data_IF_345612743156
#
_entry.id   IF_345612743156
#
_cell.length_a   1.000
_cell.length_b   1.000
_cell.length_c   1.000
_cell.angle_alpha   90.00
_cell.angle_beta   90.00
_cell.angle_gamma   90.00
#
_symmetry.space_group_name_H-M   'P 1'
#
loop_
_entity.id
_entity.type
_entity.pdbx_description
1 polymer ?
#
# COMPACT_ATOMS: atom_id res chain seq x y z
N UNK A 1 82.96 5.85 -14.05
CA UNK A 1 82.31 6.56 -15.00
C UNK A 1 80.68 6.08 -15.03
N UNK A 2 79.88 6.99 -13.95
CA UNK A 2 78.75 8.02 -14.86
C UNK A 2 77.78 7.22 -15.54
N UNK A 3 76.48 6.92 -14.53
CA UNK A 3 75.55 8.12 -15.81
C UNK A 3 74.60 7.35 -14.28
N UNK A 4 73.69 8.59 -13.94
CA UNK A 4 72.70 8.61 -13.66
C UNK A 4 70.94 8.55 -14.69
N UNK A 5 69.94 7.89 -14.25
CA UNK A 5 68.92 8.17 -14.79
C UNK A 5 67.60 8.00 -13.16
N UNK A 6 66.55 8.96 -13.42
CA UNK A 6 65.89 9.24 -11.97
C UNK A 6 64.49 8.41 -11.75
N UNK A 7 63.75 8.68 -11.11
CA UNK A 7 62.81 8.47 -10.65
C UNK A 7 61.40 8.38 -11.70
N UNK A 8 60.50 7.29 -11.30
CA UNK A 8 59.07 7.24 -11.43
C UNK A 8 58.32 7.67 -10.31
N UNK A 9 57.57 9.19 -10.10
CA UNK A 9 56.90 9.76 -9.21
C UNK A 9 55.41 9.28 -9.90
N UNK A 10 54.83 8.46 -9.15
CA UNK A 10 53.48 7.51 -9.22
C UNK A 10 52.75 8.37 -7.89
N UNK A 11 51.66 9.88 -8.19
CA UNK A 11 50.87 10.05 -7.45
C UNK A 11 49.59 9.04 -7.37
N UNK A 12 49.62 8.54 -5.58
CA UNK A 12 48.29 7.57 -5.72
C UNK A 12 47.62 9.10 -5.48
N UNK A 13 46.25 9.20 -5.65
CA UNK A 13 45.38 9.93 -5.87
C UNK A 13 44.20 8.77 -4.55
N UNK A 14 44.35 8.79 -3.62
CA UNK A 14 43.55 8.01 -2.58
C UNK A 14 41.90 9.37 -2.80
N UNK A 15 41.06 8.76 -4.05
CA UNK A 15 39.50 9.46 -4.02
C UNK A 15 38.67 8.84 -3.01
N UNK A 16 38.15 9.94 -1.98
CA UNK A 16 37.28 9.76 -0.75
C UNK A 16 36.09 9.16 -1.30
N UNK A 17 35.99 7.67 -0.81
CA UNK A 17 34.44 6.87 -1.15
C UNK A 17 33.50 7.47 -0.49
N UNK A 18 33.22 8.58 -0.44
CA UNK A 18 31.90 8.97 0.34
C UNK A 18 30.89 7.70 0.20
N UNK A 19 30.76 6.98 1.45
CA UNK A 19 29.53 6.15 1.27
C UNK A 19 28.20 7.00 1.94
N UNK A 20 27.18 7.10 0.85
CA UNK A 20 26.23 8.00 1.13
C UNK A 20 25.26 6.78 1.60
N UNK A 21 25.41 6.51 3.11
CA UNK A 21 24.33 5.92 3.33
C UNK A 21 22.99 6.71 3.15
N UNK A 22 22.12 5.93 2.45
CA UNK A 22 21.10 5.80 2.21
C UNK A 22 20.28 5.51 3.69
N UNK A 23 19.77 6.46 4.04
CA UNK A 23 18.99 5.52 5.16
C UNK A 23 17.33 5.30 4.90
N UNK A 24 17.66 4.04 4.51
CA UNK A 24 16.09 3.55 3.91
C UNK A 24 15.15 3.65 4.88
N UNK A 25 14.56 4.82 4.48
CA UNK A 25 13.33 4.95 5.64
C UNK A 25 11.92 3.44 5.41
N UNK A 26 11.63 2.93 6.72
CA UNK A 26 10.97 1.87 6.42
C UNK A 26 9.35 2.10 5.80
N UNK A 27 9.53 1.84 4.30
CA UNK A 27 8.51 1.87 3.34
C UNK A 27 7.22 1.42 4.18
N UNK A 28 6.34 1.77 4.85
CA UNK A 28 4.98 1.30 4.78
C UNK A 28 4.82 0.35 3.84
N UNK A 29 5.06 -0.73 3.28
CA UNK A 29 4.86 -1.19 2.24
C UNK A 29 3.83 -1.74 2.63
N UNK A 30 2.73 -1.16 1.78
CA UNK A 30 0.82 -2.12 1.59
C UNK A 30 1.59 -2.92 0.78
N UNK A 31 0.51 -4.04 1.10
CA UNK A 31 -0.07 -5.62 0.47
C UNK A 31 -1.02 -5.55 0.46
N UNK A 32 -1.56 -6.14 -1.38
CA UNK A 32 -2.51 -6.80 -1.20
C UNK A 32 -2.33 -8.46 -1.09
N UNK A 33 -3.39 -8.83 0.06
CA UNK A 33 -3.49 -10.46 0.25
C UNK A 33 -5.25 -11.07 0.37
N UNK A 34 -5.29 -12.37 0.26
CA UNK A 34 -5.93 -12.96 0.04
C UNK A 34 -7.15 -12.70 1.51
N UNK A 35 -8.80 -12.82 1.03
CA UNK A 35 -9.21 -12.48 1.91
C UNK A 35 -9.64 -13.87 3.00
N UNK A 36 -8.99 -14.57 2.81
CA UNK A 36 -8.80 -15.92 3.64
C UNK A 36 -7.97 -15.61 5.46
N UNK A 37 -8.67 -15.04 5.08
CA UNK A 37 -7.97 -14.43 6.66
C UNK A 37 -8.76 -13.75 8.12
N UNK A 38 -8.13 -13.99 9.32
CA UNK A 38 -9.15 -13.90 10.03
C UNK A 38 -9.68 -12.08 10.52
N UNK A 39 -8.67 -11.47 9.51
CA UNK A 39 -8.11 -9.84 9.32
C UNK A 39 -10.03 -9.63 8.38
N UNK A 40 -9.86 -10.30 7.65
CA UNK A 40 -11.38 -10.34 6.60
C UNK A 40 -12.49 -11.10 6.78
N UNK A 41 -13.26 -11.23 8.44
CA UNK A 41 -13.77 -11.94 8.67
C UNK A 41 -14.86 -10.94 9.12
N UNK A 42 -16.26 -10.91 8.73
CA UNK A 42 -17.25 -9.93 8.77
C UNK A 42 -18.14 -9.16 10.17
N UNK A 43 -17.18 -10.20 11.14
CA UNK A 43 -17.27 -9.56 12.51
C UNK A 43 -15.89 -8.40 12.56
N UNK A 44 -15.26 -7.75 11.86
CA UNK A 44 -14.19 -6.67 12.25
C UNK A 44 -14.80 -5.39 10.80
N UNK A 45 -16.16 -5.87 10.48
CA UNK A 45 -16.55 -4.76 9.28
C UNK A 45 -16.62 -3.72 10.87
N UNK A 46 -15.90 -2.31 10.37
CA UNK A 46 -16.15 -1.25 10.90
C UNK A 46 -17.77 -0.85 11.44
N UNK A 47 -18.43 -1.70 11.65
CA UNK A 47 -19.85 -0.57 12.31
C UNK A 47 -20.08 -0.21 13.04
N UNK A 48 -18.96 0.57 13.64
CA UNK A 48 -19.50 1.75 14.75
C UNK A 48 -20.18 2.69 15.15
N UNK A 49 -21.05 2.49 15.84
CA UNK A 49 -22.55 3.57 15.96
C UNK A 49 -22.23 5.30 15.52
N UNK A 50 -20.57 5.33 15.20
CA UNK A 50 -20.12 6.79 14.87
C UNK A 50 -19.14 6.88 13.50
N UNK A 51 -19.89 6.11 12.46
CA UNK A 51 -18.83 5.57 11.25
C UNK A 51 -20.10 5.43 10.09
N UNK A 52 -20.14 6.45 9.40
CA UNK A 52 -21.13 6.75 8.38
C UNK A 52 -20.48 6.19 7.12
N UNK A 53 -18.93 5.78 7.25
CA UNK A 53 -17.62 5.23 6.42
C UNK A 53 -17.37 4.05 5.91
N UNK A 54 -17.97 3.14 6.44
CA UNK A 54 -17.56 1.88 6.54
C UNK A 54 -17.52 1.23 5.03
N UNK A 55 -18.46 1.69 4.26
CA UNK A 55 -18.44 1.07 2.59
C UNK A 55 -18.61 2.57 2.10
N UNK A 56 -17.58 2.29 0.91
CA UNK A 56 -17.65 3.17 -0.75
C UNK A 56 -17.91 2.42 -1.76
N UNK A 57 -18.59 2.84 -2.55
CA UNK A 57 -18.53 1.99 -4.37
C UNK A 57 -18.13 2.42 -4.91
N UNK A 58 -17.30 1.87 -6.48
CA UNK A 58 -17.30 2.73 -7.28
C UNK A 58 -17.50 1.81 -9.00
N UNK A 59 -17.62 2.19 -9.86
CA UNK A 59 -17.85 1.44 -11.07
C UNK A 59 -19.63 1.19 -11.33
N UNK A 60 -20.62 1.80 -11.02
CA UNK A 60 -21.90 1.64 -10.68
C UNK A 60 -21.97 0.79 -9.73
N UNK A 61 -21.25 0.40 -8.60
CA UNK A 61 -21.53 -0.13 -7.21
C UNK A 61 -21.16 -1.76 -7.25
N UNK A 62 -20.24 -1.84 -8.97
CA UNK A 62 -19.34 -3.20 -9.23
C UNK A 62 -17.96 -3.64 -8.30
N UNK A 63 -17.85 -1.96 -7.95
CA UNK A 63 -16.76 -2.37 -6.93
C UNK A 63 -17.43 -1.76 -5.78
N UNK A 64 -16.93 -2.41 -4.40
CA UNK A 64 -16.90 -1.87 -2.79
C UNK A 64 -15.99 -2.41 -2.17
N UNK A 65 -15.51 -1.21 -1.64
CA UNK A 65 -14.68 -1.09 -0.21
C UNK A 65 -15.79 -1.16 1.05
N UNK A 66 -15.16 -1.73 1.71
CA UNK A 66 -15.02 -2.27 2.61
C UNK A 66 -14.63 -1.93 3.80
N UNK A 67 -14.44 -0.81 4.97
CA UNK A 67 -13.64 -0.78 6.10
C UNK A 67 -13.56 -2.19 6.97
N UNK A 68 -12.65 -2.68 7.73
CA UNK A 68 -12.60 -3.24 8.54
C UNK A 68 -11.64 -2.25 9.38
N UNK A 69 -12.13 -3.19 10.80
CA UNK A 69 -11.31 -2.60 12.55
C UNK A 69 -11.15 -3.81 13.21
N UNK A 70 -9.86 -4.18 13.38
CA UNK A 70 -9.80 -5.49 14.16
C UNK A 70 -9.59 -5.43 15.67
N UNK A 71 -10.31 -3.87 16.15
CA UNK A 71 -9.74 -3.50 17.24
C UNK A 71 -8.54 -3.05 17.73
N UNK A 72 -6.98 -4.63 17.56
CA UNK A 72 -6.25 -3.85 17.91
C UNK A 72 -5.47 -4.97 17.21
N UNK A 73 -4.19 -4.47 17.20
CA UNK A 73 -3.56 -3.60 17.63
C UNK A 73 -3.90 -1.80 17.20
N UNK A 74 -4.56 -1.35 18.15
CA UNK A 74 -5.51 0.32 17.88
C UNK A 74 -4.29 0.98 16.84
N UNK A 75 -3.12 0.80 16.54
CA UNK A 75 -2.46 2.04 15.76
C UNK A 75 -1.96 1.03 14.55
N UNK A 76 -2.68 0.03 14.27
CA UNK A 76 -3.25 -0.54 12.94
C UNK A 76 -3.95 -1.80 12.86
N UNK A 77 -5.28 -1.09 13.41
CA UNK A 77 -6.15 -2.15 13.15
C UNK A 77 -7.42 -2.03 12.17
N UNK A 78 -6.84 -0.89 10.66
CA UNK A 78 -7.81 -0.42 10.12
C UNK A 78 -7.26 -1.41 8.23
N UNK A 79 -7.98 -2.09 7.92
CA UNK A 79 -7.99 -2.82 7.16
C UNK A 79 -8.95 -2.40 5.85
N UNK A 80 -8.74 -2.82 4.33
CA UNK A 80 -9.45 -2.10 3.35
C UNK A 80 -10.10 -3.83 2.79
N UNK A 81 -11.01 -4.14 2.97
CA UNK A 81 -11.60 -5.24 2.16
C UNK A 81 -12.22 -4.73 0.57
N UNK A 82 -11.63 -5.26 -0.49
CA UNK A 82 -12.29 -4.99 -1.76
C UNK A 82 -12.97 -5.80 -2.24
N UNK A 83 -14.01 -5.70 -2.85
CA UNK A 83 -15.18 -6.81 -3.27
C UNK A 83 -14.98 -6.29 -4.46
N UNK A 84 -14.94 -6.77 -5.91
CA UNK A 84 -15.20 -7.21 -7.32
C UNK A 84 -15.59 -7.97 -8.36
N UNK A 85 -15.80 -7.31 -9.28
CA UNK A 85 -16.14 -8.80 -9.98
C UNK A 85 -14.96 -9.22 -11.01
N UNK A 86 -15.11 -10.70 -11.36
CA UNK A 86 -13.60 -10.68 -11.87
C UNK A 86 -14.36 -11.54 -13.09
N UNK A 87 -13.75 -11.99 -14.19
CA UNK A 87 -14.71 -12.20 -15.33
C UNK A 87 -14.11 -13.45 -15.48
N UNK A 88 -13.21 -13.89 -14.85
CA UNK A 88 -12.93 -15.67 -15.02
C UNK A 88 -13.83 -16.13 -13.61
N UNK A 89 -13.95 -15.16 -12.78
CA UNK A 89 -15.46 -16.09 -11.87
C UNK A 89 -16.35 -16.23 -11.77
N UNK A 90 -17.18 -17.22 -11.29
CA UNK A 90 -18.78 -17.11 -10.96
C UNK A 90 -18.92 -16.15 -10.16
N UNK A 91 -18.33 -16.21 -8.64
CA UNK A 91 -18.73 -14.94 -7.66
C UNK A 91 -17.83 -13.98 -7.59
N UNK A 92 -18.32 -12.99 -6.76
CA UNK A 92 -17.53 -11.91 -6.28
C UNK A 92 -16.04 -12.36 -6.04
N UNK A 93 -15.16 -11.68 -6.33
CA UNK A 93 -14.08 -11.61 -5.82
C UNK A 93 -13.42 -10.67 -4.14
N UNK A 94 -12.27 -11.39 -3.39
CA UNK A 94 -11.72 -10.51 -2.47
C UNK A 94 -10.54 -10.33 -2.16
N UNK A 95 -10.06 -8.92 -2.23
CA UNK A 95 -9.12 -8.87 -2.01
C UNK A 95 -8.73 -7.99 -0.61
N UNK A 96 -7.75 -8.30 0.63
CA UNK A 96 -7.30 -7.41 1.27
C UNK A 96 -6.26 -6.29 1.36
N UNK A 97 -6.46 -5.23 1.39
CA UNK A 97 -5.39 -4.05 1.07
C UNK A 97 -5.05 -3.78 2.84
N UNK A 98 -3.96 -3.63 3.28
CA UNK A 98 -3.46 -3.45 4.79
C UNK A 98 -1.93 -2.76 4.84
N UNK A 99 -1.39 -3.04 5.46
CA UNK A 99 -0.04 -1.68 5.54
C UNK A 99 1.11 -3.22 5.81
N UNK A 100 0.94 -4.45 5.63
CA UNK A 100 2.17 -5.35 5.91
C UNK A 100 1.98 -6.13 6.98
N UNK A 101 2.77 -7.10 6.83
CA UNK A 101 2.97 -8.13 8.13
C UNK A 101 1.62 -8.81 9.30
N UNK A 102 0.49 -8.71 8.43
CA UNK A 102 -0.43 -8.67 9.77
C UNK A 102 -1.02 -7.32 9.97
N UNK A 103 -0.57 -6.35 9.90
CA UNK A 103 -1.05 -5.16 10.33
C UNK A 103 -1.50 -4.42 9.29
N UNK A 104 -2.75 -3.44 10.00
CA UNK A 104 -3.41 -2.21 9.43
C UNK A 104 -2.57 -1.30 9.62
N UNK A 105 -3.63 -0.30 9.01
CA UNK A 105 -3.52 0.92 9.04
C UNK A 105 -4.22 1.83 10.75
N UNK A 106 -3.72 2.66 10.71
CA UNK A 106 -3.92 3.53 12.01
C UNK A 106 -4.86 4.08 12.08
N UNK A 107 -5.23 4.79 10.54
CA UNK A 107 -6.73 5.73 10.02
C UNK A 107 -6.88 5.38 8.78
N UNK A 108 -8.27 5.42 8.28
CA UNK A 108 -8.92 5.44 7.17
C UNK A 108 -10.20 6.55 7.09
N UNK A 109 -10.26 6.68 6.08
CA UNK A 109 -11.39 7.17 5.44
C UNK A 109 -12.26 7.32 4.00
N UNK A 110 -13.22 5.77 3.98
CA UNK A 110 -13.61 5.69 2.71
C UNK A 110 -14.52 6.55 2.00
N UNK A 111 -15.36 7.64 2.89
CA UNK A 111 -15.44 8.63 2.86
C UNK A 111 -15.09 9.64 1.81
N UNK A 112 -14.00 9.90 1.77
CA UNK A 112 -13.15 10.76 0.90
C UNK A 112 -12.07 9.77 0.43
N UNK A 113 -12.36 8.83 -0.47
CA UNK A 113 -11.66 7.49 -1.16
C UNK A 113 -12.11 8.07 -3.09
N UNK A 114 -11.63 8.09 -3.01
CA UNK A 114 -11.48 8.75 -4.57
C UNK A 114 -10.83 7.88 -5.84
N UNK A 115 -11.17 7.49 -6.83
CA UNK A 115 -11.02 6.41 -8.24
C UNK A 115 -10.97 7.45 -9.38
N UNK A 116 -9.76 7.09 -9.87
CA UNK A 116 -9.16 7.49 -11.12
C UNK A 116 -9.28 6.12 -12.29
N UNK A 117 -10.00 6.21 -13.19
CA UNK A 117 -10.01 5.19 -14.14
C UNK A 117 -9.09 5.37 -15.44
N UNK A 118 -8.20 4.22 -15.84
CA UNK A 118 -7.44 3.99 -16.90
C UNK A 118 -8.04 2.78 -17.74
N UNK A 119 -8.37 3.06 -18.98
CA UNK A 119 -8.81 1.71 -19.82
C UNK A 119 -7.61 0.75 -19.54
N UNK A 120 -6.40 0.99 -19.58
CA UNK A 120 -5.03 0.59 -19.40
C UNK A 120 -4.87 -0.10 -18.35
N UNK A 121 -5.13 0.27 -17.51
CA UNK A 121 -4.71 -0.17 -16.33
C UNK A 121 -5.98 -0.10 -15.09
N UNK A 122 -7.13 -0.24 -15.50
CA UNK A 122 -8.02 -0.24 -14.51
C UNK A 122 -8.57 0.43 -13.59
N UNK A 123 -9.30 0.57 -12.46
CA UNK A 123 -9.56 2.10 -11.76
C UNK A 123 -8.40 2.20 -10.55
N UNK A 124 -7.83 3.12 -10.27
CA UNK A 124 -6.82 3.21 -9.29
C UNK A 124 -7.94 4.14 -8.10
N UNK A 125 -7.26 3.39 -6.91
CA UNK A 125 -8.59 4.50 -5.78
C UNK A 125 -7.25 4.99 -4.75
N UNK A 126 -7.53 6.03 -4.32
CA UNK A 126 -6.70 6.52 -3.63
C UNK A 126 -7.28 7.00 -2.20
N UNK A 127 -6.85 6.20 -1.08
CA UNK A 127 -8.07 6.53 0.58
C UNK A 127 -7.18 7.10 1.48
N UNK A 128 -7.35 8.43 2.03
CA UNK A 128 -7.04 9.07 2.55
C UNK A 128 -6.69 8.31 4.06
N UNK A 129 -6.13 8.61 4.74
CA UNK A 129 -5.95 8.54 6.54
C UNK A 129 -5.37 9.57 7.06
N UNK A 130 -4.80 9.10 8.12
CA UNK A 130 -3.88 9.48 9.33
C UNK A 130 -2.80 8.39 9.70
N UNK A 131 -1.47 8.90 9.70
CA UNK A 131 -0.24 8.17 11.10
C UNK A 131 -1.69 8.16 12.21
N UNK A 132 -0.74 7.90 12.97
CA UNK A 132 -0.69 7.68 14.95
C UNK A 132 -0.04 8.94 15.09
N UNK A 133 0.85 9.61 14.98
CA UNK A 133 1.26 11.14 14.99
C UNK A 133 0.04 11.89 14.50
N UNK A 134 -0.69 12.01 13.14
CA UNK A 134 -1.45 12.41 13.47
C UNK A 134 -1.54 13.18 11.82
N UNK A 135 -0.08 12.73 11.11
CA UNK A 135 0.18 13.01 9.91
C UNK A 135 -0.61 12.04 8.86
N UNK A 136 -0.74 13.35 7.36
CA UNK A 136 -1.46 12.60 6.32
C UNK A 136 -0.94 11.05 5.64
N UNK A 137 -2.25 10.18 5.88
CA UNK A 137 -1.20 8.60 5.12
C UNK A 137 -2.34 8.98 3.62
N UNK A 138 -1.66 8.50 2.49
CA UNK A 138 -2.57 8.20 1.77
C UNK A 138 -1.89 6.73 1.06
N UNK A 139 -3.69 5.79 1.08
CA UNK A 139 -3.75 4.49 0.76
C UNK A 139 -3.57 4.63 -0.74
N UNK A 140 -3.34 3.62 -1.88
CA UNK A 140 -3.60 3.63 -3.37
C UNK A 140 -2.93 2.37 -3.71
N UNK A 141 -3.86 2.01 -4.25
CA UNK A 141 -4.01 0.53 -5.01
C UNK A 141 -5.00 0.90 -6.49
N UNK A 142 -4.81 -0.39 -7.19
CA UNK A 142 -5.36 -0.34 -8.75
C UNK A 142 -6.08 -2.05 -8.60
N UNK A 143 -7.22 -1.55 -9.33
CA UNK A 143 -8.32 -3.00 -9.56
C UNK A 143 -8.35 -2.89 -11.13
N UNK A 144 -7.58 -3.92 -11.66
CA UNK A 144 -7.86 -4.08 -12.88
C UNK A 144 -9.11 -5.30 -13.04
N UNK A 145 -10.39 -4.93 -13.47
CA UNK A 145 -11.49 -5.63 -14.00
C UNK A 145 -11.58 -6.63 -14.98
N UNK A 146 -10.27 -6.23 -16.00
CA UNK A 146 -10.09 -7.00 -16.88
C UNK A 146 -9.02 -8.47 -16.94
N UNK A 147 -8.29 -7.92 -16.04
CA UNK A 147 -7.42 -9.53 -15.26
C UNK A 147 -7.72 -9.93 -14.35
N UNK A 148 -9.15 -9.77 -13.48
CA UNK A 148 -9.11 -10.00 -11.97
C UNK A 148 -8.20 -9.66 -10.85
N UNK A 149 -7.00 -8.70 -11.27
CA UNK A 149 -5.58 -8.25 -10.18
C UNK A 149 -6.19 -6.54 -9.59
N UNK A 150 -5.62 -7.14 -8.44
CA UNK A 150 -5.74 -5.91 -7.36
C UNK A 150 -3.43 -5.64 -6.82
N UNK A 151 -3.45 -4.42 -7.38
CA UNK A 151 -1.97 -4.47 -7.13
C UNK A 151 -2.00 -2.76 -6.54
N UNK A 152 -0.56 -2.42 -6.01
CA UNK A 152 -0.20 -1.75 -5.21
C UNK A 152 0.63 -1.10 -6.18
N UNK A 153 0.94 0.43 -6.81
CA UNK A 153 1.89 1.44 -7.68
C UNK A 153 3.62 0.88 -6.52
#
# INVERSE_FOLDING_TARGET
MSKATTPFAGTVRCVPVCLLALLGMPAWAQVVGDCDTWQANARNVAWSDNRDDVTRTFGNGAIRLTLLDTEEPALAAFHILVTYPDPDAISLECRLVSAGGGLGFPSLSLSRAFGTYDPARGLTVEVPGLTDEGDALLVTFTINRATGEVTIP
#
